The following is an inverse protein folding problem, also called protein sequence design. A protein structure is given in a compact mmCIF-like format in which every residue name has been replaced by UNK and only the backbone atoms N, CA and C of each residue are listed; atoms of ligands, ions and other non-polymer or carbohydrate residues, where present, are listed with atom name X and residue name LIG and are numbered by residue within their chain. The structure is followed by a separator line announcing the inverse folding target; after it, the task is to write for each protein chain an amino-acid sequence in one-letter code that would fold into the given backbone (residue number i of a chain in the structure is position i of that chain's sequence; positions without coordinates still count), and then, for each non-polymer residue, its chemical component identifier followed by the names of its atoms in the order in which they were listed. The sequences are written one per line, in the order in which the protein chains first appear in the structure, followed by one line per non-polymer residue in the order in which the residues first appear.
data_IF_360260343333
#
_entry.id   IF_360260343333
#
_cell.length_a   1.000
_cell.length_b   1.000
_cell.length_c   1.000
_cell.angle_alpha   90.00
_cell.angle_beta   90.00
_cell.angle_gamma   90.00
#
_symmetry.space_group_name_H-M   'P 1'
#
loop_
_entity.id
_entity.type
_entity.pdbx_description
1 polymer ?
#
# COMPACT_ATOMS: atom_id res chain seq x y z
N UNK A 1 30.97 -8.47 -0.84
CA UNK A 1 30.05 -9.23 -2.43
C UNK A 1 29.64 -9.93 -2.21
N UNK A 2 30.10 -11.32 -1.46
CA UNK A 2 29.33 -12.48 -1.38
C UNK A 2 27.99 -12.28 -0.19
N UNK A 3 28.07 -11.58 0.50
CA UNK A 3 26.74 -11.81 1.68
C UNK A 3 25.78 -10.87 1.19
N UNK A 4 25.87 -9.84 0.28
CA UNK A 4 25.05 -8.87 -0.32
C UNK A 4 24.12 -9.57 -1.30
N UNK A 5 25.09 -10.77 -1.98
CA UNK A 5 24.50 -11.36 -3.53
C UNK A 5 23.80 -12.50 -2.72
N UNK A 6 24.40 -13.06 -1.76
CA UNK A 6 23.12 -14.64 -0.96
C UNK A 6 21.91 -13.55 -0.34
N UNK A 7 22.08 -12.59 0.22
CA UNK A 7 20.69 -11.99 0.40
C UNK A 7 19.86 -11.47 -0.54
N UNK A 8 20.53 -11.29 -1.76
CA UNK A 8 19.77 -10.92 -2.97
C UNK A 8 18.96 -11.78 -3.61
N UNK A 9 19.53 -12.95 -3.43
CA UNK A 9 19.18 -14.98 -3.89
C UNK A 9 18.49 -14.80 -3.18
N UNK A 10 18.33 -15.05 -1.84
CA UNK A 10 17.30 -15.39 -0.94
C UNK A 10 15.77 -14.18 -0.55
N UNK A 11 16.47 -13.24 -0.94
CA UNK A 11 15.04 -12.34 -1.62
C UNK A 11 14.40 -12.55 -2.58
N UNK A 12 14.81 -12.78 -3.51
CA UNK A 12 14.38 -13.70 -5.06
C UNK A 12 13.55 -14.90 -4.62
N UNK A 13 14.10 -15.80 -3.99
CA UNK A 13 13.46 -17.20 -3.62
C UNK A 13 12.39 -16.84 -2.95
N UNK A 14 12.25 -16.05 -2.04
CA UNK A 14 11.10 -15.93 -0.98
C UNK A 14 9.67 -15.05 -2.02
N UNK A 15 10.35 -14.08 -2.75
CA UNK A 15 9.27 -13.30 -3.45
C UNK A 15 9.05 -14.63 -4.13
N UNK A 16 9.42 -15.43 -4.57
CA UNK A 16 8.72 -16.44 -5.93
C UNK A 16 8.02 -17.39 -5.16
N UNK A 17 8.12 -17.93 -3.87
CA UNK A 17 7.35 -18.66 -3.01
C UNK A 17 6.23 -17.59 -2.17
N UNK A 18 6.01 -16.52 -2.16
CA UNK A 18 5.02 -15.55 -1.94
C UNK A 18 3.87 -15.79 -2.88
N UNK A 19 4.75 -15.36 -4.45
CA UNK A 19 3.94 -15.23 -5.52
C UNK A 19 3.19 -16.30 -5.74
N UNK A 20 3.79 -17.47 -5.59
CA UNK A 20 3.08 -18.67 -6.19
C UNK A 20 1.78 -18.83 -4.88
N UNK A 21 2.20 -18.61 -3.44
CA UNK A 21 1.06 -19.06 -2.60
C UNK A 21 0.23 -18.29 -2.67
N UNK A 22 0.00 -16.63 -2.92
CA UNK A 22 -0.77 -15.58 -3.52
C UNK A 22 -1.71 -16.24 -4.68
N UNK A 23 -0.97 -16.57 -5.62
CA UNK A 23 -1.85 -17.02 -6.58
C UNK A 23 -2.48 -18.16 -6.38
N UNK A 24 -2.26 -19.08 -5.50
CA UNK A 24 -3.46 -20.20 -5.22
C UNK A 24 -4.53 -19.99 -4.06
N UNK A 25 -4.33 -18.69 -3.64
CA UNK A 25 -5.88 -17.92 -3.35
C UNK A 25 -7.16 -17.67 -4.15
N UNK A 26 -7.96 -18.48 -3.70
CA UNK A 26 -9.20 -17.90 -4.64
C UNK A 26 -9.28 -16.35 -4.48
N UNK A 27 -10.14 -16.03 -5.66
CA UNK A 27 -11.00 -14.99 -5.93
C UNK A 27 -11.84 -14.74 -4.84
N UNK A 28 -12.76 -15.73 -4.14
CA UNK A 28 -13.77 -15.53 -3.34
C UNK A 28 -13.29 -15.32 -1.55
N UNK A 29 -11.88 -16.27 -1.51
CA UNK A 29 -10.94 -16.04 0.11
C UNK A 29 -10.62 -14.84 -0.08
N UNK A 30 -9.82 -13.97 -1.49
CA UNK A 30 -9.05 -13.16 -1.34
C UNK A 30 -10.23 -11.72 -1.18
N UNK A 31 -11.33 -11.93 -1.80
CA UNK A 31 -12.56 -10.85 -1.71
C UNK A 31 -12.97 -11.04 0.42
N UNK A 32 -13.18 -12.37 0.73
CA UNK A 32 -13.42 -12.27 2.21
C UNK A 32 -12.26 -11.61 3.13
N UNK A 33 -10.86 -11.91 2.88
CA UNK A 33 -9.96 -11.47 3.94
C UNK A 33 -10.32 -9.93 3.34
N UNK A 34 -10.39 -9.01 2.35
CA UNK A 34 -10.30 -7.73 1.46
C UNK A 34 -11.39 -7.29 2.74
N UNK A 35 -12.96 -7.64 2.84
CA UNK A 35 -13.62 -7.04 3.29
C UNK A 35 -13.59 -7.28 5.17
N UNK A 36 -12.73 -8.24 5.74
CA UNK A 36 -12.54 -8.43 6.74
C UNK A 36 -11.49 -7.29 7.48
N UNK A 37 -10.48 -6.94 6.41
CA UNK A 37 -9.55 -6.09 6.68
C UNK A 37 -10.25 -4.90 6.55
N UNK A 38 -10.89 -4.21 5.41
CA UNK A 38 -12.03 -3.12 5.51
C UNK A 38 -12.34 -3.05 6.52
N UNK A 39 -13.02 -3.40 7.41
CA UNK A 39 -13.74 -3.68 8.78
C UNK A 39 -12.64 -3.20 9.98
N UNK A 40 -11.49 -3.80 9.63
CA UNK A 40 -10.38 -3.27 10.86
C UNK A 40 -9.69 -2.08 10.12
N UNK A 41 -9.79 -1.68 8.90
CA UNK A 41 -8.70 -0.17 8.92
C UNK A 41 -10.28 0.76 9.34
N UNK A 42 -11.33 0.79 8.84
CA UNK A 42 -12.42 2.00 9.21
C UNK A 42 -12.58 1.62 11.08
N UNK A 43 -12.30 0.49 11.62
CA UNK A 43 -12.19 0.80 13.09
C UNK A 43 -11.42 1.15 13.70
N UNK A 44 -9.86 1.17 13.04
CA UNK A 44 -8.70 1.48 13.40
C UNK A 44 -8.38 3.08 14.06
N UNK A 45 -8.21 3.70 14.99
CA UNK A 45 -8.16 4.81 15.63
C UNK A 45 -7.18 5.60 14.92
N UNK A 46 -5.99 5.09 14.45
CA UNK A 46 -5.39 6.04 13.08
C UNK A 46 -5.38 6.16 12.54
N UNK A 47 -6.37 5.82 11.32
CA UNK A 47 -7.47 5.76 10.15
C UNK A 47 -8.29 6.54 10.52
N UNK A 48 -9.16 6.42 11.41
CA UNK A 48 -10.04 7.48 11.90
C UNK A 48 -9.80 9.21 11.99
N UNK A 49 -8.70 8.72 12.45
CA UNK A 49 -8.30 10.74 13.03
C UNK A 49 -7.16 11.14 11.69
N UNK A 50 -6.79 10.34 10.42
CA UNK A 50 -6.57 10.83 9.42
C UNK A 50 -7.28 11.63 8.64
N UNK A 51 -7.14 12.67 8.12
CA UNK A 51 -7.52 13.43 7.36
C UNK A 51 -6.81 13.80 5.63
N UNK A 52 -5.53 13.13 5.62
CA UNK A 52 -4.55 12.83 4.52
C UNK A 52 -4.15 11.73 3.84
N UNK A 53 -4.80 10.98 3.39
CA UNK A 53 -4.31 9.15 3.00
C UNK A 53 -3.84 9.33 1.75
N UNK A 54 -3.07 8.20 1.97
CA UNK A 54 -2.23 7.91 0.61
C UNK A 54 -2.45 6.37 0.52
N UNK A 55 -3.31 5.79 -0.27
CA UNK A 55 -3.92 4.51 -0.81
C UNK A 55 -3.32 3.75 -2.31
N UNK A 56 -3.23 2.66 -2.58
CA UNK A 56 -2.45 1.99 -3.70
C UNK A 56 -3.81 1.62 -4.48
N UNK A 57 -3.79 1.40 -5.76
CA UNK A 57 -4.92 0.78 -6.09
C UNK A 57 -4.85 -1.06 -6.17
N UNK A 58 -5.48 -1.54 -6.14
CA UNK A 58 -5.56 -3.29 -5.94
C UNK A 58 -4.88 -3.91 -7.12
N UNK A 59 -3.37 -4.41 -7.29
CA UNK A 59 -3.53 -5.91 -8.02
C UNK A 59 -4.22 -6.77 -7.69
N UNK A 60 -4.00 -7.45 -9.13
CA UNK A 60 -5.59 -8.84 -8.63
C UNK A 60 -4.76 -9.52 -7.88
N UNK A 61 -3.44 -10.09 -7.56
CA UNK A 61 -2.72 -10.26 -6.71
C UNK A 61 -2.65 -9.90 -5.22
N UNK A 62 -3.25 -8.84 -4.87
CA UNK A 62 -3.15 -7.94 -3.21
C UNK A 62 -4.72 -8.39 -3.10
N UNK A 63 -4.47 -7.52 -1.95
CA UNK A 63 -5.95 -7.69 -1.29
C UNK A 63 -6.81 -6.30 -1.71
N UNK A 64 -8.12 -6.29 -1.94
CA UNK A 64 -9.04 -5.26 -2.39
C UNK A 64 -9.14 -4.07 -1.99
N UNK A 65 -8.65 -2.76 -2.37
CA UNK A 65 -8.58 -1.44 -1.97
C UNK A 65 -9.70 -0.72 -1.96
N UNK A 66 -10.46 -1.16 -2.60
CA UNK A 66 -11.78 -0.30 -3.27
C UNK A 66 -12.77 -0.08 -2.14
N UNK A 67 -13.30 -0.40 -1.39
CA UNK A 67 -14.28 -0.24 -0.02
C UNK A 67 -13.37 0.55 0.70
N UNK A 68 -12.02 0.74 1.00
CA UNK A 68 -11.14 1.72 1.78
C UNK A 68 -11.63 2.92 1.49
N UNK A 69 -11.21 3.10 -0.13
CA UNK A 69 -11.69 4.38 -1.08
C UNK A 69 -12.55 5.07 -0.91
N UNK A 70 -13.99 3.92 -0.99
CA UNK A 70 -15.26 4.54 -0.88
C UNK A 70 -15.20 5.37 0.20
N UNK A 71 -14.66 4.49 1.65
CA UNK A 71 -15.25 5.00 3.12
C UNK A 71 -14.08 6.67 3.07
N UNK A 72 -12.79 6.75 2.54
CA UNK A 72 -11.97 8.09 2.27
C UNK A 72 -12.55 9.15 1.84
N UNK A 73 -13.39 8.73 0.90
CA UNK A 73 -14.55 9.85 0.12
C UNK A 73 -15.96 9.87 1.00
N UNK A 74 -16.43 9.11 1.37
CA UNK A 74 -17.75 9.31 2.34
C UNK A 74 -17.51 10.01 3.83
N UNK A 75 -16.30 9.91 4.06
CA UNK A 75 -15.55 10.61 5.52
C UNK A 75 -14.84 11.93 4.98
N UNK A 76 -15.12 12.39 4.25
CA UNK A 76 -14.64 13.35 3.91
C UNK A 76 -12.81 14.02 3.76
N UNK A 77 -11.97 12.80 3.51
CA UNK A 77 -10.85 12.76 3.90
C UNK A 77 -10.34 12.81 2.47
N UNK A 78 -9.06 13.30 1.95
CA UNK A 78 -8.21 13.76 1.30
C UNK A 78 -7.70 12.28 0.13
N UNK A 79 -7.89 11.83 -0.71
CA UNK A 79 -7.20 10.63 -0.89
C UNK A 79 -5.68 10.72 -2.10
N UNK A 80 -5.26 10.01 -1.91
CA UNK A 80 -3.88 10.67 -3.07
C UNK A 80 -3.72 8.69 -3.27
N UNK A 81 -3.19 8.62 -4.54
CA UNK A 81 -2.61 7.24 -5.09
C UNK A 81 -1.21 7.64 -5.90
N UNK A 82 -0.57 6.47 -5.83
CA UNK A 82 0.77 6.46 -6.70
C UNK A 82 0.69 6.69 -7.83
N UNK A 83 1.76 7.71 -8.66
CA UNK A 83 1.71 7.70 -10.08
C UNK A 83 3.08 7.71 -9.93
N UNK A 84 3.40 6.64 -10.73
CA UNK A 84 4.93 6.26 -11.20
C UNK A 84 5.15 6.94 -12.73
N UNK A 85 6.52 7.08 -12.52
CA UNK A 85 7.38 8.05 -13.78
C UNK A 85 7.98 6.99 -14.14
N UNK A 86 7.29 6.45 -15.83
CA UNK A 86 7.57 5.49 -16.68
C UNK A 86 9.46 5.22 -16.57
N UNK A 87 9.92 6.32 -17.06
CA UNK A 87 11.30 7.04 -17.32
C UNK A 87 11.91 6.92 -15.92
N UNK A 88 11.69 6.72 -14.94
CA UNK A 88 12.64 7.01 -13.90
C UNK A 88 11.61 5.94 -12.65
N UNK A 89 12.85 5.95 -11.45
CA UNK A 89 12.39 4.96 -10.32
C UNK A 89 11.65 6.00 -9.58
N UNK A 90 11.07 6.99 -9.70
CA UNK A 90 10.10 8.01 -9.11
C UNK A 90 8.75 8.05 -8.53
N UNK A 91 7.99 7.75 -7.81
CA UNK A 91 6.82 7.65 -7.37
C UNK A 91 6.12 8.69 -6.70
N UNK A 92 5.04 9.56 -7.38
CA UNK A 92 4.31 10.45 -7.05
C UNK A 92 3.11 10.46 -5.75
N UNK A 93 2.65 11.06 -5.09
CA UNK A 93 1.38 10.66 -4.64
C UNK A 93 0.58 11.65 -4.65
N UNK A 94 -0.47 11.57 -5.77
CA UNK A 94 -1.06 12.56 -6.48
C UNK A 94 -2.70 12.20 -5.99
N UNK A 95 -3.49 13.47 -5.83
CA UNK A 95 -5.01 13.74 -5.31
C UNK A 95 -5.65 12.91 -6.21
N UNK A 96 -6.92 12.29 -5.78
CA UNK A 96 -7.55 11.79 -6.04
C UNK A 96 -9.08 12.54 -5.95
N UNK A 97 -10.18 12.91 -6.83
CA UNK A 97 -11.36 13.56 -6.56
C UNK A 97 -12.62 12.94 -6.69
N UNK A 98 -12.49 11.57 -6.73
CA UNK A 98 -13.25 10.57 -6.39
C UNK A 98 -13.28 9.58 -6.47
N UNK A 99 -13.94 8.58 -6.00
CA UNK A 99 -13.60 6.89 -5.67
C UNK A 99 -14.40 6.66 -7.53
N UNK A 100 -15.11 7.21 -8.10
CA UNK A 100 -15.49 6.59 -9.62
C UNK A 100 -14.73 7.34 -10.65
N UNK A 101 -13.53 8.06 -10.18
CA UNK A 101 -12.74 8.93 -11.21
C UNK A 101 -11.78 7.20 -11.43
N UNK A 102 -11.37 6.56 -10.33
CA UNK A 102 -10.93 5.39 -11.13
C UNK A 102 -10.55 4.80 -12.03
N UNK A 103 -12.02 4.49 -12.52
CA UNK A 103 -12.60 3.78 -13.70
C UNK A 103 -11.89 4.57 -14.86
N UNK A 104 -12.05 5.96 -14.69
CA UNK A 104 -11.66 6.67 -16.14
C UNK A 104 -10.19 6.88 -16.31
N UNK A 105 -9.49 6.96 -15.30
CA UNK A 105 -8.27 6.82 -15.19
C UNK A 105 -7.36 5.97 -16.52
N UNK A 106 -6.37 6.34 -17.23
CA UNK A 106 -5.79 5.47 -17.99
C UNK A 106 -4.55 4.46 -17.33
N UNK A 107 -4.99 2.86 -17.89
CA UNK A 107 -3.90 2.01 -17.42
C UNK A 107 -2.36 2.22 -17.53
N UNK A 108 -1.54 1.64 -16.88
CA UNK A 108 -0.22 1.55 -16.77
C UNK A 108 -0.20 0.13 -17.88
N UNK A 109 0.91 -0.27 -18.07
CA UNK A 109 1.39 -1.72 -18.68
C UNK A 109 1.34 -2.42 -17.46
N UNK A 110 1.00 -2.07 -16.59
CA UNK A 110 0.71 -3.22 -15.04
C UNK A 110 -0.42 -3.05 -14.87
N UNK A 111 -1.52 -2.72 -15.84
CA UNK A 111 -3.25 -2.65 -15.39
C UNK A 111 -3.82 -2.07 -14.49
N UNK A 112 -2.81 -1.19 -14.38
CA UNK A 112 -2.97 -0.23 -12.77
C UNK A 112 -3.62 1.05 -13.03
N UNK A 113 -4.83 1.98 -12.84
CA UNK A 113 -5.26 3.06 -13.03
C UNK A 113 -3.95 4.50 -12.12
N UNK A 114 -3.89 5.13 -13.23
CA UNK A 114 -3.23 6.05 -12.80
C UNK A 114 -3.18 7.78 -13.47
N UNK A 115 -3.31 8.84 -13.23
CA UNK A 115 -3.78 10.02 -13.84
C UNK A 115 -2.56 10.17 -15.09
N UNK A 116 -2.45 10.07 -16.09
CA UNK A 116 -1.70 11.13 -17.20
C UNK A 116 -0.33 11.61 -17.11
N UNK A 117 0.65 11.87 -17.15
CA UNK A 117 1.75 12.67 -17.18
C UNK A 117 1.26 14.40 -17.57
N UNK A 118 0.74 13.99 -18.56
CA UNK A 118 0.14 15.95 -19.14
C UNK A 118 -1.18 16.18 -17.67
N UNK A 119 -1.53 15.35 -17.40
CA UNK A 119 -2.60 15.74 -15.98
C UNK A 119 -1.89 16.31 -14.62
N UNK A 120 -2.01 17.59 -14.26
CA UNK A 120 -1.58 18.49 -13.19
C UNK A 120 -2.35 18.06 -11.93
N UNK A 121 -1.69 17.20 -11.38
CA UNK A 121 -2.28 16.51 -10.26
C UNK A 121 -1.66 17.31 -8.60
N UNK A 122 -2.40 17.77 -7.65
CA UNK A 122 -1.78 17.95 -6.26
C UNK A 122 -0.94 16.58 -5.88
N UNK A 123 0.27 17.13 -5.53
CA UNK A 123 1.15 16.12 -4.87
C UNK A 123 0.84 16.32 -3.49
N UNK A 124 1.21 14.99 -2.97
CA UNK A 124 0.53 15.00 -1.30
C UNK A 124 2.06 15.98 -0.81
N UNK A 125 3.22 15.52 -0.67
CA UNK A 125 4.16 16.09 -0.10
C UNK A 125 4.44 17.82 -0.79
N UNK A 126 3.83 18.63 -1.77
CA UNK A 126 3.86 19.39 -2.08
C UNK A 126 3.02 20.40 -1.06
N UNK A 127 1.89 19.32 -0.43
CA UNK A 127 0.82 20.54 -0.36
C UNK A 127 0.35 20.28 1.53
N UNK A 128 1.46 19.56 2.02
CA UNK A 128 0.92 19.15 3.70
C UNK A 128 1.34 17.73 4.16
N UNK A 129 1.72 17.05 3.18
CA UNK A 129 2.40 15.50 3.36
C UNK A 129 0.98 14.46 3.53
N UNK A 130 1.42 13.62 3.85
CA UNK A 130 0.02 12.71 4.45
C UNK A 130 0.49 12.32 5.74
N UNK A 131 -1.30 11.74 6.48
CA UNK A 131 -0.93 11.42 7.54
C UNK A 131 -0.93 9.42 7.96
N UNK A 132 -1.44 8.84 7.13
CA UNK A 132 -1.18 7.62 6.75
C UNK A 132 -1.10 7.15 4.98
N UNK A 133 -0.04 6.06 5.56
CA UNK A 133 -0.06 5.69 3.98
C UNK A 133 -0.61 4.21 4.11
N UNK A 134 -0.96 3.71 2.77
CA UNK A 134 -1.27 2.40 2.84
C UNK A 134 -0.23 1.83 1.98
N UNK A 135 0.72 0.34 2.77
CA UNK A 135 2.04 -0.07 2.03
C UNK A 135 1.24 -0.94 1.42
N UNK A 136 1.62 -1.46 -0.03
CA UNK A 136 1.20 -2.87 -0.79
C UNK A 136 2.82 -3.05 -0.56
N UNK A 137 2.31 -5.05 -0.63
CA UNK A 137 3.66 -5.54 -0.63
C UNK A 137 3.33 -7.36 -0.45
N UNK A 138 4.11 -8.05 -1.24
CA UNK A 138 4.05 -9.82 -1.29
C UNK A 138 4.15 -10.11 0.00
N UNK A 139 4.92 -9.79 0.94
CA UNK A 139 4.64 -10.28 2.58
C UNK A 139 5.66 -9.50 3.65
N UNK A 140 5.14 -9.87 4.61
CA UNK A 140 5.68 -8.91 5.47
C UNK A 140 6.30 -9.73 6.41
N UNK A 141 8.08 -9.63 6.13
CA UNK A 141 8.69 -9.61 7.08
C UNK A 141 9.45 -8.18 8.32
N UNK A 142 9.19 -8.07 9.32
CA UNK A 142 10.10 -6.99 9.76
C UNK A 142 11.28 -6.79 9.02
N UNK A 143 11.99 -7.62 8.48
CA UNK A 143 13.38 -7.06 7.77
C UNK A 143 12.88 -6.65 6.41
N UNK A 144 11.88 -6.60 5.90
CA UNK A 144 11.00 -6.40 4.62
C UNK A 144 10.85 -5.05 4.43
N UNK A 145 10.15 -4.68 5.68
CA UNK A 145 9.43 -3.40 5.93
C UNK A 145 10.56 -2.57 5.70
N UNK A 146 11.92 -2.58 6.37
CA UNK A 146 12.86 -1.15 6.18
C UNK A 146 13.26 -1.70 4.99
N UNK A 147 13.48 -2.65 3.86
CA UNK A 147 13.45 -2.46 2.59
C UNK A 147 12.53 -1.55 1.67
N UNK A 148 11.26 -1.62 2.19
CA UNK A 148 10.46 -0.72 1.57
C UNK A 148 10.60 1.09 1.96
N UNK A 149 11.12 0.96 3.30
CA UNK A 149 11.37 2.48 3.94
C UNK A 149 12.62 2.90 2.96
N UNK A 150 13.41 2.39 2.02
CA UNK A 150 14.81 2.66 2.03
C UNK A 150 14.41 2.88 0.01
N UNK A 151 13.07 2.77 -0.63
CA UNK A 151 12.34 3.83 -1.55
C UNK A 151 12.66 4.97 -1.12
N UNK A 152 12.97 6.09 -2.24
CA UNK A 152 13.44 7.45 -2.20
C UNK A 152 12.11 8.12 -1.47
N UNK A 153 10.83 7.95 -1.95
CA UNK A 153 9.64 8.70 -1.55
C UNK A 153 9.72 8.09 -0.02
N UNK A 154 9.62 6.86 0.65
CA UNK A 154 9.47 6.70 1.52
C UNK A 154 10.47 7.33 2.61
N UNK A 155 11.43 7.23 1.98
CA UNK A 155 12.82 8.05 3.06
C UNK A 155 12.78 9.36 3.21
N UNK A 156 11.57 10.31 2.44
CA UNK A 156 11.43 12.13 2.69
C UNK A 156 9.92 11.70 3.46
N UNK A 157 9.46 10.62 4.25
CA UNK A 157 8.55 10.85 5.21
C UNK A 157 9.16 10.32 6.84
N UNK A 158 9.03 11.56 7.69
CA UNK A 158 9.81 11.44 8.72
C UNK A 158 9.06 10.97 9.73
N UNK A 159 8.68 9.79 10.50
CA UNK A 159 8.12 9.77 11.91
C UNK A 159 6.91 8.50 11.65
N UNK A 160 7.45 7.66 11.09
CA UNK A 160 6.83 6.14 11.12
C UNK A 160 6.48 5.27 12.54
N UNK A 161 5.15 5.91 13.02
CA UNK A 161 4.60 5.43 14.17
C UNK A 161 3.98 4.05 13.43
N UNK A 162 4.33 2.82 13.84
CA UNK A 162 3.41 1.42 13.51
C UNK A 162 2.92 1.38 13.81
N UNK A 163 1.69 1.33 13.88
CA UNK A 163 0.07 1.38 14.70
C UNK A 163 -0.47 0.13 14.20
N UNK A 164 0.06 -1.10 13.28
CA UNK A 164 -0.86 -1.93 13.74
C UNK A 164 -0.68 -3.25 14.75
N UNK A 165 -1.08 -3.76 15.43
CA UNK A 165 -0.66 -4.82 16.67
C UNK A 165 -0.45 -5.68 16.00
N UNK A 166 0.80 -6.44 15.89
CA UNK A 166 1.28 -7.76 15.71
C UNK A 166 0.54 -8.69 16.79
N UNK A 167 -0.96 -9.29 16.14
CA UNK A 167 -2.02 -10.10 17.04
C UNK A 167 -1.63 -11.39 16.44
N UNK A 168 -0.29 -11.58 17.01
CA UNK A 168 -0.13 -13.15 17.34
C UNK A 168 -0.73 -13.40 18.47
N UNK A 169 -1.51 -14.44 18.13
CA UNK A 169 -2.42 -15.55 19.69
C UNK A 169 -3.20 -16.04 18.79
N UNK A 170 -2.34 -17.78 18.92
CA UNK A 170 -1.11 -18.51 19.31
C UNK A 170 -0.54 -19.69 18.27
N UNK A 171 0.57 -19.58 18.17
CA UNK A 171 1.04 -20.91 17.52
C UNK A 171 0.70 -21.73 16.95
N UNK A 172 1.36 -22.63 15.96
CA UNK A 172 2.58 -22.51 15.22
C UNK A 172 2.55 -23.07 13.94
N UNK A 173 1.66 -22.71 13.19
CA UNK A 173 1.72 -22.43 11.45
C UNK A 173 0.83 -21.26 11.30
N UNK A 174 1.68 -21.22 9.94
CA UNK A 174 1.72 -19.81 9.38
C UNK A 174 -0.43 -19.44 8.63
N UNK A 175 -0.89 -19.37 9.18
CA UNK A 175 -2.08 -19.00 8.51
C UNK A 175 -2.09 -17.96 7.87
N UNK A 176 -2.64 -18.08 6.09
CA UNK A 176 -2.42 -16.94 5.16
C UNK A 176 -2.98 -15.62 5.70
N UNK A 177 -2.78 -14.94 6.65
CA UNK A 177 -3.59 -13.33 6.13
C UNK A 177 -2.55 -11.99 6.13
N UNK A 178 -3.11 -11.95 4.73
CA UNK A 178 -2.58 -10.84 4.36
C UNK A 178 -2.53 -9.68 5.24
N UNK A 179 -1.41 -9.19 5.56
CA UNK A 179 -1.36 -8.15 6.88
C UNK A 179 -1.34 -6.93 5.52
N UNK A 180 -2.00 -5.34 6.44
CA UNK A 180 -1.59 -4.13 5.65
C UNK A 180 -0.80 -3.67 6.66
N UNK A 181 0.14 -2.79 6.27
CA UNK A 181 1.19 -1.81 7.02
C UNK A 181 0.37 -0.40 6.77
N UNK A 182 0.02 0.31 8.12
CA UNK A 182 -0.28 1.45 8.20
C UNK A 182 1.02 2.67 8.28
N UNK A 183 2.05 3.46 7.59
CA UNK A 183 2.66 3.79 8.10
C UNK A 183 2.52 5.34 8.32
N UNK A 184 2.29 6.37 9.02
CA UNK A 184 2.37 7.34 9.14
C UNK A 184 3.33 8.32 8.38
N UNK A 185 2.53 8.92 7.63
CA UNK A 185 4.34 9.98 7.63
C UNK A 185 4.13 11.34 7.99
N UNK A 186 5.14 11.80 8.43
CA UNK A 186 4.83 13.59 9.06
C UNK A 186 5.92 14.16 8.51
N UNK A 187 5.37 15.47 7.50
CA UNK A 187 6.36 16.37 7.05
C UNK A 187 7.13 16.72 8.34
N UNK A 188 8.39 16.69 8.41
CA UNK A 188 9.77 17.88 8.84
C UNK A 188 8.59 19.07 9.04
#
# INVERSE_FOLDING_TARGET
MAAAAAVSGAKRSLRAELKQRLRAISAEERLRQSRLLTQKVIAHRQYQKSQRISIFLSMPDEIETEEIIKDIFQQGKVCFIPRYRLQSNHMDMVKLASADEISSLPKTSWNIHQPSESDTREEALATGGLDLIFMPGLGLCPLLLLLLLRHPFFACCSGAEFTLPLLALGTPAWSGDQRLILLRASLC
#
